data_IF_613002376371
#
_entry.id   IF_613002376371
#
_cell.length_a   1.000
_cell.length_b   1.000
_cell.length_c   1.000
_cell.angle_alpha   90.00
_cell.angle_beta   90.00
_cell.angle_gamma   90.00
#
_symmetry.space_group_name_H-M   'P 1'
#
loop_
_entity.id
_entity.type
_entity.pdbx_description
1 polymer ?
#
# COMPACT_ATOMS: atom_id res chain seq x y z
N UNK A 1 -59.50 -37.81 83.84
CA UNK A 1 -58.84 -37.50 82.41
C UNK A 1 -57.50 -37.66 82.07
N UNK A 2 -57.37 -39.10 81.70
CA UNK A 2 -55.65 -39.47 81.26
C UNK A 2 -54.61 -38.74 81.43
N UNK A 3 -53.71 -39.15 82.12
CA UNK A 3 -52.33 -38.92 81.99
C UNK A 3 -51.72 -39.10 80.73
N UNK A 4 -52.44 -40.11 79.88
CA UNK A 4 -51.70 -40.79 79.01
C UNK A 4 -52.27 -39.91 77.74
N UNK A 5 -53.12 -39.55 77.55
CA UNK A 5 -53.94 -38.31 76.64
C UNK A 5 -52.43 -36.96 76.85
N UNK A 6 -52.49 -36.74 77.65
CA UNK A 6 -51.73 -34.95 78.00
C UNK A 6 -50.37 -35.58 77.03
N UNK A 7 -50.02 -37.13 77.42
CA UNK A 7 -48.52 -37.48 77.25
C UNK A 7 -48.34 -37.54 75.27
N UNK A 8 -49.41 -37.74 75.05
CA UNK A 8 -49.46 -38.15 73.75
C UNK A 8 -49.69 -36.86 72.80
N UNK A 9 -50.65 -35.85 73.94
CA UNK A 9 -50.72 -34.63 72.97
C UNK A 9 -49.68 -33.68 72.85
N UNK A 10 -48.49 -33.72 74.01
CA UNK A 10 -47.60 -33.27 74.02
C UNK A 10 -46.70 -33.66 72.91
N UNK A 11 -46.44 -35.24 72.67
CA UNK A 11 -45.27 -35.51 72.04
C UNK A 11 -45.74 -35.13 70.36
N UNK A 12 -46.78 -35.34 69.98
CA UNK A 12 -47.52 -34.69 68.46
C UNK A 12 -47.74 -33.13 68.72
N UNK A 13 -47.65 -32.35 69.43
CA UNK A 13 -47.36 -31.02 69.31
C UNK A 13 -45.98 -30.89 69.16
N UNK A 14 -44.91 -31.63 69.85
CA UNK A 14 -43.26 -31.50 69.83
C UNK A 14 -43.09 -31.85 68.49
N UNK A 15 -43.37 -32.84 68.02
CA UNK A 15 -43.32 -33.51 66.93
C UNK A 15 -43.23 -32.14 65.07
N UNK A 16 -44.59 -31.91 65.23
CA UNK A 16 -45.43 -30.92 64.79
C UNK A 16 -44.48 -30.02 64.44
N UNK A 17 -44.19 -29.02 66.23
CA UNK A 17 -43.03 -27.74 66.09
C UNK A 17 -41.95 -28.44 64.92
N UNK A 18 -41.34 -29.34 65.58
CA UNK A 18 -39.98 -30.44 64.53
C UNK A 18 -40.17 -29.83 63.43
N UNK A 19 -41.18 -30.61 63.01
CA UNK A 19 -41.49 -30.81 60.93
C UNK A 19 -41.24 -29.03 61.05
N UNK A 20 -42.35 -28.02 61.34
CA UNK A 20 -42.82 -26.72 61.15
C UNK A 20 -41.15 -26.04 61.14
N UNK A 21 -40.28 -26.16 62.20
CA UNK A 21 -38.74 -25.70 62.00
C UNK A 21 -37.81 -26.51 60.96
N UNK A 22 -38.16 -27.53 60.86
CA UNK A 22 -36.90 -27.96 59.61
C UNK A 22 -37.73 -27.76 58.28
N UNK A 23 -39.29 -27.55 58.03
CA UNK A 23 -39.54 -27.19 56.62
C UNK A 23 -39.13 -25.50 56.53
N UNK A 24 -38.80 -24.73 57.78
CA UNK A 24 -38.44 -22.93 57.71
C UNK A 24 -37.01 -23.25 56.94
N UNK A 25 -36.15 -24.26 57.97
CA UNK A 25 -34.77 -24.33 57.85
C UNK A 25 -34.60 -24.71 56.51
N UNK A 26 -35.30 -26.05 55.68
CA UNK A 26 -34.97 -26.28 54.40
C UNK A 26 -35.57 -25.05 53.46
N UNK A 27 -36.95 -24.24 53.60
CA UNK A 27 -37.20 -23.26 52.55
C UNK A 27 -36.00 -22.27 53.09
N UNK A 28 -35.87 -21.76 53.93
CA UNK A 28 -34.43 -20.94 53.82
C UNK A 28 -33.04 -21.28 53.25
N UNK A 29 -32.50 -22.64 53.21
CA UNK A 29 -31.99 -22.93 52.54
C UNK A 29 -31.72 -23.14 50.96
N UNK A 30 -33.44 -23.30 50.46
CA UNK A 30 -33.53 -23.28 49.17
C UNK A 30 -33.06 -21.80 48.73
N UNK A 31 -33.97 -20.99 49.19
CA UNK A 31 -34.23 -19.95 48.98
C UNK A 31 -32.48 -19.25 48.76
N UNK A 32 -31.85 -19.35 50.08
CA UNK A 32 -30.45 -18.72 49.74
C UNK A 32 -29.52 -19.53 48.71
N UNK A 33 -29.43 -21.02 48.16
CA UNK A 33 -29.34 -21.67 47.07
C UNK A 33 -29.59 -20.85 46.10
N UNK A 34 -30.89 -20.63 45.64
CA UNK A 34 -31.28 -19.70 44.23
C UNK A 34 -31.11 -18.24 43.85
N UNK A 35 -30.87 -17.80 45.80
CA UNK A 35 -30.43 -16.51 45.44
C UNK A 35 -28.32 -16.55 45.18
N UNK A 36 -27.73 -17.35 45.63
CA UNK A 36 -26.48 -17.62 44.99
C UNK A 36 -26.29 -17.73 43.60
N UNK A 37 -26.97 -19.26 43.23
CA UNK A 37 -27.24 -19.42 41.91
C UNK A 37 -27.47 -18.26 40.94
N UNK A 38 -28.75 -17.56 41.01
CA UNK A 38 -28.62 -16.14 40.23
C UNK A 38 -27.92 -14.93 40.30
N UNK A 39 -27.46 -14.90 41.48
CA UNK A 39 -26.00 -13.81 41.93
C UNK A 39 -24.67 -14.60 40.26
N UNK A 40 -24.49 -15.70 40.54
CA UNK A 40 -23.30 -16.46 39.90
C UNK A 40 -23.58 -16.13 38.49
N UNK A 41 -24.83 -16.66 38.19
CA UNK A 41 -25.23 -16.78 36.77
C UNK A 41 -25.51 -14.70 36.23
N UNK A 42 -25.70 -14.14 37.17
CA UNK A 42 -25.55 -12.45 36.65
C UNK A 42 -24.04 -12.07 36.14
N UNK A 43 -23.42 -12.38 37.75
CA UNK A 43 -21.83 -12.40 37.23
C UNK A 43 -21.58 -13.01 36.10
N UNK A 44 -21.36 -14.40 35.65
CA UNK A 44 -21.20 -15.01 34.58
C UNK A 44 -21.63 -13.91 33.70
N UNK A 45 -23.18 -13.86 32.91
CA UNK A 45 -23.45 -12.59 32.02
C UNK A 45 -22.55 -11.53 32.02
N UNK A 46 -22.61 -10.29 32.90
CA UNK A 46 -21.75 -9.42 33.19
C UNK A 46 -20.04 -9.87 32.37
N UNK A 47 -19.80 -10.43 33.08
CA UNK A 47 -18.19 -10.53 32.56
C UNK A 47 -18.26 -11.08 31.12
N UNK A 48 -18.90 -11.72 30.62
CA UNK A 48 -19.12 -12.38 29.07
C UNK A 48 -19.76 -11.10 27.91
N UNK A 49 -20.45 -10.58 28.71
CA UNK A 49 -20.72 -9.16 28.01
C UNK A 49 -19.33 -8.11 28.08
N UNK A 50 -18.67 -8.36 29.09
CA UNK A 50 -17.67 -7.04 29.14
C UNK A 50 -16.59 -7.53 28.16
N UNK A 51 -16.60 -9.26 27.84
CA UNK A 51 -15.28 -10.02 27.33
C UNK A 51 -15.67 -9.58 26.03
N UNK A 52 -17.14 -9.81 25.38
CA UNK A 52 -17.74 -9.31 23.81
C UNK A 52 -17.80 -7.96 23.54
N UNK A 53 -17.49 -7.15 24.59
CA UNK A 53 -17.31 -5.88 23.95
C UNK A 53 -15.87 -5.36 24.20
N UNK A 54 -14.89 -6.06 24.51
CA UNK A 54 -13.78 -5.62 24.54
C UNK A 54 -13.43 -6.17 22.74
N UNK A 55 -13.65 -7.50 22.78
CA UNK A 55 -13.38 -8.05 21.48
C UNK A 55 -13.94 -7.52 20.52
N UNK A 56 -15.27 -7.43 20.36
CA UNK A 56 -15.66 -6.10 19.69
C UNK A 56 -14.76 -4.86 19.31
N UNK A 57 -14.42 -3.94 20.04
CA UNK A 57 -13.66 -2.92 19.95
C UNK A 57 -12.28 -3.52 19.51
N UNK A 58 -11.35 -4.59 19.93
CA UNK A 58 -10.52 -4.54 19.27
C UNK A 58 -10.55 -5.03 17.61
N UNK A 59 -11.95 -5.60 17.26
CA UNK A 59 -11.84 -5.93 16.02
C UNK A 59 -11.71 -4.79 15.30
N UNK A 60 -12.69 -4.24 15.61
CA UNK A 60 -12.98 -2.69 15.08
C UNK A 60 -11.84 -2.20 15.51
N UNK A 61 -11.42 -1.62 15.92
CA UNK A 61 -9.85 -0.71 16.19
C UNK A 61 -8.79 -1.58 14.95
N UNK A 62 -8.80 -2.84 14.82
CA UNK A 62 -7.81 -3.84 14.32
C UNK A 62 -8.47 -3.05 12.92
N UNK A 63 -9.84 -3.15 12.34
CA UNK A 63 -10.17 -2.97 10.99
C UNK A 63 -9.84 -1.86 10.29
N UNK A 64 -9.99 -0.58 11.55
CA UNK A 64 -9.84 0.61 10.98
C UNK A 64 -8.27 1.22 10.83
N UNK A 65 -7.60 0.18 11.47
CA UNK A 65 -5.65 0.71 11.01
C UNK A 65 -5.72 -0.22 10.01
N UNK A 66 -6.37 -1.39 9.67
CA UNK A 66 -6.05 -2.09 8.26
C UNK A 66 -6.52 -1.38 6.80
N UNK A 67 -7.72 -0.75 7.06
CA UNK A 67 -8.68 0.07 6.10
C UNK A 67 -7.59 1.37 6.04
N UNK A 68 -7.19 2.10 6.72
CA UNK A 68 -5.97 3.20 6.73
C UNK A 68 -4.77 3.19 6.02
N UNK A 69 -4.41 1.93 6.47
CA UNK A 69 -3.29 1.39 5.67
C UNK A 69 -3.46 1.08 4.00
N UNK A 70 -4.64 0.29 3.86
CA UNK A 70 -4.90 0.12 2.81
C UNK A 70 -5.59 1.41 1.98
N UNK A 71 -5.91 2.34 2.55
CA UNK A 71 -6.43 3.82 1.77
C UNK A 71 -4.87 3.95 1.49
N UNK A 72 -3.51 4.50 2.14
CA UNK A 72 -2.36 4.88 2.21
C UNK A 72 -2.08 4.09 0.59
N UNK A 73 -1.55 3.14 1.04
CA UNK A 73 -1.35 2.25 -0.16
C UNK A 73 -2.51 2.13 -1.69
N UNK A 74 -3.65 2.06 -1.75
CA UNK A 74 -4.04 3.24 -2.86
C UNK A 74 -3.81 4.12 -3.04
N UNK A 75 -3.69 5.20 -2.39
CA UNK A 75 -3.31 6.68 -2.64
C UNK A 75 -1.70 6.53 -3.47
N UNK A 76 -0.94 5.77 -2.93
CA UNK A 76 0.70 5.92 -3.53
C UNK A 76 0.47 4.85 -4.41
N UNK A 77 -0.17 4.15 -5.05
CA UNK A 77 -0.19 3.42 -6.13
C UNK A 77 -0.99 4.69 -7.14
N UNK A 78 -1.98 5.26 -7.28
CA UNK A 78 -2.28 6.06 -7.98
C UNK A 78 -1.34 7.08 -8.06
N UNK A 79 -0.42 7.94 -7.50
CA UNK A 79 0.41 9.00 -7.48
C UNK A 79 1.25 8.03 -8.15
N UNK A 80 1.90 7.21 -8.00
CA UNK A 80 2.70 6.35 -8.66
C UNK A 80 2.92 5.90 -10.88
N UNK A 81 1.06 5.61 -10.61
CA UNK A 81 0.57 5.73 -11.63
C UNK A 81 0.46 6.83 -12.52
N UNK A 82 -0.10 7.99 -12.06
CA UNK A 82 0.50 9.33 -12.30
C UNK A 82 1.63 10.08 -12.75
N UNK A 83 2.88 9.49 -12.44
CA UNK A 83 4.16 9.61 -12.11
C UNK A 83 4.68 9.23 -13.70
N UNK A 84 4.42 7.50 -13.43
CA UNK A 84 4.49 6.74 -14.57
C UNK A 84 4.34 7.72 -16.01
N UNK A 85 2.63 7.49 -15.88
CA UNK A 85 2.22 8.35 -17.45
C UNK A 85 2.83 9.30 -17.82
N UNK A 86 2.87 10.16 -16.72
CA UNK A 86 3.68 11.52 -17.40
C UNK A 86 5.18 11.08 -18.11
N UNK A 87 5.79 10.27 -17.22
CA UNK A 87 7.01 10.09 -17.79
C UNK A 87 7.48 9.38 -19.25
N UNK A 88 5.62 8.45 -19.83
CA UNK A 88 5.56 7.41 -20.56
C UNK A 88 5.09 8.82 -22.03
N UNK A 89 4.45 9.98 -21.30
CA UNK A 89 4.25 10.85 -22.26
C UNK A 89 5.10 12.02 -22.68
N UNK A 90 5.89 11.87 -21.76
CA UNK A 90 7.30 12.81 -21.84
C UNK A 90 8.25 12.19 -23.18
N UNK A 91 8.58 10.64 -22.89
CA UNK A 91 8.76 9.90 -24.07
C UNK A 91 8.00 9.91 -25.70
N UNK A 92 6.87 10.46 -25.13
CA UNK A 92 6.17 10.30 -26.88
C UNK A 92 6.34 11.66 -27.40
N UNK A 93 6.06 12.48 -26.34
CA UNK A 93 6.69 13.94 -26.63
C UNK A 93 7.71 14.11 -27.47
N UNK A 94 8.83 13.61 -26.83
CA UNK A 94 10.47 13.53 -27.46
C UNK A 94 10.51 13.04 -28.86
N UNK A 95 9.85 11.88 -28.67
CA UNK A 95 9.93 10.90 -30.03
C UNK A 95 9.12 11.83 -31.31
N UNK A 96 8.30 12.48 -31.02
CA UNK A 96 7.11 13.51 -31.77
C UNK A 96 7.70 14.79 -31.94
N UNK A 97 8.64 15.27 -31.75
CA UNK A 97 9.61 16.34 -31.92
C UNK A 97 9.84 16.61 -33.29
N UNK A 98 9.62 18.22 -33.64
CA UNK A 98 9.86 18.18 -34.91
C UNK A 98 11.27 17.95 -35.30
N UNK A 99 12.01 18.08 -36.98
CA UNK A 99 12.86 17.76 -37.61
C UNK A 99 13.87 18.81 -36.52
N UNK A 100 13.81 20.22 -36.33
CA UNK A 100 15.34 20.67 -36.21
C UNK A 100 15.41 20.86 -34.76
N UNK A 101 14.27 20.32 -34.13
CA UNK A 101 14.08 20.49 -32.55
C UNK A 101 15.19 19.18 -32.46
N UNK A 102 14.22 17.93 -32.97
CA UNK A 102 15.16 16.78 -33.12
C UNK A 102 16.84 16.70 -33.07
N UNK A 103 17.07 17.36 -34.19
CA UNK A 103 18.47 17.62 -34.59
C UNK A 103 19.21 18.65 -33.56
N UNK A 104 18.74 19.25 -32.90
CA UNK A 104 19.26 20.22 -31.76
C UNK A 104 19.42 19.33 -30.57
N UNK A 105 18.73 18.32 -30.36
CA UNK A 105 18.89 17.57 -28.70
C UNK A 105 19.83 16.73 -29.29
N UNK A 106 19.89 15.84 -30.81
CA UNK A 106 20.80 15.11 -31.24
C UNK A 106 22.58 16.00 -31.43
N UNK A 107 22.50 16.83 -31.67
CA UNK A 107 23.46 17.93 -31.56
C UNK A 107 24.06 18.14 -30.40
N UNK A 108 23.22 18.59 -29.02
CA UNK A 108 23.36 18.42 -28.14
C UNK A 108 24.31 17.05 -27.03
N UNK A 109 23.72 16.19 -27.19
CA UNK A 109 23.71 15.15 -26.79
C UNK A 109 24.81 14.09 -27.16
N UNK A 110 25.24 14.46 -29.10
CA UNK A 110 26.50 14.39 -29.56
C UNK A 110 27.63 14.98 -28.98
N UNK A 111 27.77 16.40 -28.81
CA UNK A 111 28.60 17.33 -28.38
C UNK A 111 29.22 17.00 -26.76
N UNK A 112 27.71 16.39 -25.83
CA UNK A 112 28.29 16.22 -24.58
C UNK A 112 28.80 14.73 -24.20
N UNK A 113 28.48 13.63 -24.91
CA UNK A 113 29.05 12.61 -24.59
C UNK A 113 29.69 11.88 -25.94
N UNK A 114 29.96 12.20 -26.85
CA UNK A 114 30.58 11.47 -28.56
C UNK A 114 32.34 11.52 -27.84
N UNK A 115 32.90 10.77 -28.51
CA UNK A 115 34.31 10.54 -28.22
C UNK A 115 34.77 10.68 -29.84
N UNK A 116 36.12 11.02 -30.40
CA UNK A 116 36.19 11.02 -31.27
C UNK A 116 36.51 9.55 -32.10
N UNK A 117 35.75 9.23 -33.01
CA UNK A 117 36.03 8.44 -33.98
C UNK A 117 34.42 6.84 -33.32
N UNK A 118 33.76 7.43 -32.22
CA UNK A 118 32.51 6.27 -31.88
C UNK A 118 31.64 6.23 -32.91
N UNK A 119 31.45 5.10 -33.28
CA UNK A 119 30.38 4.67 -33.84
C UNK A 119 28.88 5.24 -33.84
N UNK A 120 28.63 5.50 -34.35
CA UNK A 120 26.75 5.89 -34.17
C UNK A 120 25.55 5.21 -34.54
N UNK A 121 24.82 4.74 -33.97
CA UNK A 121 23.29 4.48 -34.70
C UNK A 121 22.14 5.18 -34.45
N UNK A 122 21.97 5.66 -35.18
CA UNK A 122 20.56 6.65 -35.15
C UNK A 122 18.98 5.91 -34.88
N UNK A 123 18.07 5.86 -34.04
CA UNK A 123 16.76 5.39 -33.70
C UNK A 123 16.17 4.98 -35.04
N UNK A 124 15.81 4.27 -35.57
CA UNK A 124 14.79 4.09 -37.10
C UNK A 124 13.66 4.96 -36.90
N UNK A 125 12.84 4.94 -36.18
CA UNK A 125 11.60 5.96 -35.71
C UNK A 125 12.37 7.99 -35.45
N UNK A 126 13.48 8.18 -36.02
CA UNK A 126 13.99 9.60 -35.99
C UNK A 126 13.48 10.01 -37.05
N UNK A 127 12.85 11.36 -37.29
CA UNK A 127 11.90 11.95 -38.02
C UNK A 127 13.45 12.87 -38.94
N UNK A 128 14.50 12.78 -38.89
CA UNK A 128 15.61 13.11 -39.70
C UNK A 128 16.30 12.01 -40.73
N UNK A 129 16.83 12.53 -41.41
CA UNK A 129 17.12 11.95 -42.41
C UNK A 129 18.85 11.22 -42.18
N UNK A 130 19.56 10.50 -43.05
CA UNK A 130 20.87 10.02 -42.56
C UNK A 130 21.89 11.13 -42.80
N UNK A 131 21.81 12.21 -43.96
CA UNK A 131 22.30 12.78 -44.22
C UNK A 131 22.61 14.07 -43.82
N UNK A 132 21.27 14.51 -42.96
CA UNK A 132 20.87 15.31 -42.21
C UNK A 132 21.68 15.18 -41.09
N UNK A 133 21.71 13.40 -40.09
CA UNK A 133 22.61 13.72 -39.24
C UNK A 133 24.19 13.64 -39.04
N UNK A 134 24.49 13.07 -40.04
CA UNK A 134 25.89 12.85 -40.18
C UNK A 134 26.18 14.38 -41.14
N UNK A 135 25.53 15.32 -41.14
CA UNK A 135 25.75 16.68 -41.53
C UNK A 135 26.05 17.53 -40.21
N UNK A 136 25.23 17.32 -39.27
CA UNK A 136 25.51 17.94 -37.94
C UNK A 136 27.23 18.13 -37.39
N UNK A 137 27.29 19.71 -36.83
CA UNK A 137 28.58 19.62 -36.69
C UNK A 137 29.05 18.95 -35.75
N UNK A 138 28.61 18.62 -34.66
CA UNK A 138 29.30 17.53 -33.55
C UNK A 138 29.68 16.53 -34.03
N UNK A 139 28.97 15.83 -34.97
CA UNK A 139 29.14 14.70 -36.08
C UNK A 139 30.33 14.33 -36.75
N UNK A 140 30.95 15.72 -37.65
CA UNK A 140 31.59 16.22 -38.24
C UNK A 140 32.54 16.67 -37.55
N UNK A 141 32.84 17.20 -36.45
CA UNK A 141 34.14 17.38 -35.79
C UNK A 141 34.45 16.38 -35.04
N UNK A 142 33.56 15.66 -34.44
CA UNK A 142 34.30 14.35 -33.58
C UNK A 142 34.45 13.35 -35.03
N UNK A 143 34.48 13.03 -36.06
CA UNK A 143 34.71 12.50 -37.08
C UNK A 143 34.02 11.22 -36.49
N UNK A 144 32.86 11.09 -36.42
CA UNK A 144 31.73 10.20 -35.54
C UNK A 144 31.59 8.96 -37.08
N UNK A 145 31.48 7.68 -37.35
CA UNK A 145 30.70 7.33 -38.13
C UNK A 145 29.70 6.44 -37.74
N UNK A 146 28.66 6.31 -38.75
CA UNK A 146 27.74 6.08 -39.25
C UNK A 146 27.28 4.82 -39.43
N UNK A 147 27.14 3.66 -38.13
CA UNK A 147 26.60 2.44 -38.09
C UNK A 147 25.40 1.59 -38.73
N UNK A 148 24.55 2.83 -38.78
CA UNK A 148 23.27 2.79 -39.91
C UNK A 148 21.99 2.82 -38.71
N UNK A 149 20.67 2.88 -38.79
CA UNK A 149 19.19 2.40 -38.02
C UNK A 149 19.08 1.73 -37.09
N UNK A 150 18.77 1.80 -35.92
CA UNK A 150 18.57 0.67 -34.67
C UNK A 150 16.76 0.65 -34.47
N UNK A 151 16.31 -0.07 -34.40
CA UNK A 151 15.25 -0.91 -34.32
C UNK A 151 14.89 -0.66 -32.68
N UNK A 152 15.32 -0.89 -32.12
CA UNK A 152 15.65 -1.46 -30.65
C UNK A 152 15.46 0.68 -29.90
N UNK A 153 16.00 1.49 -30.18
CA UNK A 153 16.28 2.48 -29.78
C UNK A 153 14.59 3.47 -29.76
N UNK A 154 14.44 4.35 -28.69
CA UNK A 154 13.16 4.91 -28.26
C UNK A 154 13.55 6.18 -28.43
N UNK A 155 13.56 6.60 -30.26
CA UNK A 155 14.30 8.04 -30.30
C UNK A 155 15.69 7.85 -29.87
N UNK A 156 16.66 8.96 -30.46
CA UNK A 156 17.97 9.34 -29.70
C UNK A 156 19.17 8.54 -30.47
N UNK A 157 19.80 8.40 -30.22
CA UNK A 157 21.39 7.72 -30.49
C UNK A 157 21.88 7.19 -29.86
N UNK A 158 22.42 5.55 -30.18
CA UNK A 158 23.56 5.06 -29.87
C UNK A 158 25.08 5.21 -29.89
N UNK A 159 25.65 5.02 -29.22
CA UNK A 159 27.37 5.92 -29.47
C UNK A 159 28.15 4.07 -29.05
N UNK A 160 28.95 3.62 -30.03
CA UNK A 160 29.78 2.72 -29.25
C UNK A 160 30.97 2.70 -30.36
N UNK A 161 31.80 2.64 -29.30
CA UNK A 161 33.40 2.63 -29.18
C UNK A 161 34.21 1.33 -28.66
N UNK A 162 35.22 0.86 -28.81
CA UNK A 162 36.37 -0.35 -28.91
C UNK A 162 36.18 -0.02 -26.83
N UNK A 163 35.79 0.37 -26.37
CA UNK A 163 35.66 0.25 -24.67
C UNK A 163 34.17 0.61 -23.97
N UNK A 164 33.57 1.19 -24.82
CA UNK A 164 31.93 0.93 -24.12
C UNK A 164 31.26 1.37 -25.23
N UNK A 165 29.56 1.33 -25.35
CA UNK A 165 28.85 1.13 -25.36
C UNK A 165 27.78 3.07 -24.83
N UNK A 166 27.42 3.59 -25.48
CA UNK A 166 26.38 4.65 -24.52
C UNK A 166 25.66 4.81 -25.25
N UNK A 167 24.15 4.50 -24.47
CA UNK A 167 23.10 4.47 -24.84
C UNK A 167 22.34 6.23 -24.50
N UNK A 168 22.17 7.05 -25.66
CA UNK A 168 21.74 7.76 -25.12
C UNK A 168 20.60 7.84 -25.95
N UNK A 169 19.55 6.93 -26.32
CA UNK A 169 17.94 7.21 -26.39
C UNK A 169 17.47 7.69 -25.46
N UNK A 170 16.37 8.50 -25.66
CA UNK A 170 15.68 9.46 -25.00
C UNK A 170 15.13 8.21 -23.50
N UNK A 171 14.45 6.78 -23.73
CA UNK A 171 14.35 5.94 -23.05
C UNK A 171 15.55 5.96 -21.84
N UNK A 172 16.61 5.53 -22.39
CA UNK A 172 17.85 5.46 -21.42
C UNK A 172 17.36 6.86 -20.23
N UNK A 173 18.12 8.08 -21.63
CA UNK A 173 18.25 9.65 -20.31
C UNK A 173 16.51 9.91 -19.65
N UNK A 174 15.58 8.97 -19.84
CA UNK A 174 14.98 9.40 -18.95
C UNK A 174 14.65 8.10 -17.90
N UNK A 175 15.59 7.06 -17.84
CA UNK A 175 15.45 6.24 -16.73
C UNK A 175 16.54 6.75 -16.11
N UNK A 176 17.81 7.14 -16.69
CA UNK A 176 19.48 7.66 -16.09
C UNK A 176 18.40 8.90 -15.24
N UNK A 177 17.85 9.60 -15.17
CA UNK A 177 17.41 10.50 -14.89
C UNK A 177 16.22 10.70 -13.58
N UNK A 178 15.42 9.30 -13.31
CA UNK A 178 13.90 9.28 -13.39
C UNK A 178 13.99 9.73 -11.86
N UNK A 179 14.95 9.19 -10.95
CA UNK A 179 14.76 10.11 -9.46
C UNK A 179 14.42 11.12 -9.35
N UNK A 180 15.22 12.26 -10.25
CA UNK A 180 15.09 13.73 -10.12
C UNK A 180 13.36 14.18 -11.09
N UNK A 181 13.56 13.64 -12.18
CA UNK A 181 12.23 13.85 -12.61
C UNK A 181 10.77 13.06 -11.85
N UNK A 182 11.07 12.31 -11.39
CA UNK A 182 9.92 11.65 -10.62
C UNK A 182 9.55 12.53 -9.08
N UNK A 183 10.67 13.38 -8.60
CA UNK A 183 10.19 14.61 -7.53
C UNK A 183 10.14 15.19 -8.71
N UNK A 184 10.33 16.06 -9.32
CA UNK A 184 9.77 16.94 -10.49
C UNK A 184 8.64 17.34 -10.83
N UNK A 185 8.05 15.73 -11.57
CA UNK A 185 6.80 15.81 -11.55
C UNK A 185 5.60 15.45 -10.46
N UNK A 186 6.17 15.00 -9.26
CA UNK A 186 5.53 15.10 -8.24
C UNK A 186 5.38 15.88 -7.40
N UNK A 187 6.17 16.91 -7.42
CA UNK A 187 6.13 18.67 -6.93
C UNK A 187 4.58 18.76 -7.66
N UNK A 188 5.06 19.09 -8.65
CA UNK A 188 3.79 19.95 -9.97
C UNK A 188 3.03 19.55 -9.85
N UNK A 189 2.39 17.85 -10.10
CA UNK A 189 1.52 17.30 -9.65
C UNK A 189 0.49 17.00 -8.37
N UNK A 190 1.46 16.79 -7.51
CA UNK A 190 0.66 16.68 -6.05
C UNK A 190 1.49 18.19 -4.92
N UNK A 191 0.72 18.97 -5.68
CA UNK A 191 1.79 20.14 -4.39
C UNK A 191 1.37 19.49 -2.88
N UNK A 192 1.91 19.75 -2.30
CA UNK A 192 1.41 19.65 -0.83
C UNK A 192 0.23 20.55 -0.17
N UNK A 193 -0.38 20.19 0.22
CA UNK A 193 -1.95 20.41 1.05
C UNK A 193 -1.04 21.39 2.41
N UNK A 194 -1.07 22.62 2.30
CA UNK A 194 -0.87 23.52 3.25
C UNK A 194 -1.36 23.37 4.46
#
# INVERSE_FOLDING_TARGET
>A
MDGKEAIVGRIISDAEKKAAERKAEVAARADAALADAKARAGEYLANGRRVLEQEAAEIVARRETVAGLDRRKLMLAAKRGAVEAALARALEIARAFDKKKYLSVLEDLLQAYAEEGDAAELAADAPVSDREFTSCKAFTEKKLRFAGRNQSLAGGVRLENDVCVKDLSFRALIEANRNELEREIAAAVFPAEQ
#
